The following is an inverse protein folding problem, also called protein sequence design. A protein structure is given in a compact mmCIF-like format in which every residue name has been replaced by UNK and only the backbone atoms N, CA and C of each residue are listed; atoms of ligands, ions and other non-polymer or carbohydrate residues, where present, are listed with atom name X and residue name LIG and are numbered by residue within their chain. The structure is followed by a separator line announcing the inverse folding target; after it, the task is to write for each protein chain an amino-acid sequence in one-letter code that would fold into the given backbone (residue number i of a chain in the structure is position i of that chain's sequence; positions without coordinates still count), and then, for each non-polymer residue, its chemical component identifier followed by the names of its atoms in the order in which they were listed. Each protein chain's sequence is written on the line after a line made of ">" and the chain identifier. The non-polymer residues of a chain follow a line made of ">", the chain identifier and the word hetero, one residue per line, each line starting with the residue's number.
data_IF_336662435731
#
_entry.id   IF_336662435731
#
_cell.length_a   1.000
_cell.length_b   1.000
_cell.length_c   1.000
_cell.angle_alpha   90.00
_cell.angle_beta   90.00
_cell.angle_gamma   90.00
#
_symmetry.space_group_name_H-M   'P 1'
#
loop_
_entity.id
_entity.type
_entity.pdbx_description
1 polymer ?
#
# COMPACT_ATOMS: atom_id res chain seq x y z
N UNK A 1 -27.38 -24.10 -10.48
CA UNK A 1 -26.95 -25.47 -11.06
C UNK A 1 -25.99 -25.11 -11.81
N UNK A 2 -24.68 -25.69 -11.76
CA UNK A 2 -23.53 -25.48 -12.45
C UNK A 2 -23.37 -26.66 -13.25
N UNK A 3 -22.67 -26.47 -14.97
CA UNK A 3 -22.53 -28.04 -15.59
C UNK A 3 -22.19 -29.08 -15.30
N UNK A 4 -20.91 -28.43 -14.11
CA UNK A 4 -20.06 -29.61 -13.38
C UNK A 4 -21.26 -30.18 -12.25
N UNK A 5 -22.11 -29.59 -11.66
CA UNK A 5 -23.34 -30.36 -10.61
C UNK A 5 -24.30 -31.31 -11.34
N UNK A 6 -24.34 -30.36 -12.39
CA UNK A 6 -25.61 -31.24 -13.62
C UNK A 6 -24.59 -32.70 -14.38
N UNK A 7 -23.51 -32.61 -14.53
CA UNK A 7 -22.71 -34.17 -14.72
C UNK A 7 -22.77 -34.75 -13.63
N UNK A 8 -22.42 -34.76 -11.97
CA UNK A 8 -22.11 -35.58 -10.94
C UNK A 8 -23.74 -35.95 -11.09
N UNK A 9 -24.51 -35.20 -11.46
CA UNK A 9 -26.27 -35.65 -10.39
C UNK A 9 -26.22 -36.81 -11.58
N UNK A 10 -26.10 -36.64 -12.71
CA UNK A 10 -26.45 -37.41 -14.12
C UNK A 10 -25.61 -38.68 -13.74
N UNK A 11 -24.38 -39.02 -13.18
CA UNK A 11 -23.28 -40.09 -12.61
C UNK A 11 -23.88 -40.58 -11.39
N UNK A 12 -24.48 -39.77 -10.57
CA UNK A 12 -25.26 -40.23 -9.49
C UNK A 12 -26.41 -41.17 -10.04
N UNK A 13 -27.24 -40.50 -10.48
CA UNK A 13 -28.59 -41.09 -11.29
C UNK A 13 -28.50 -42.49 -11.90
N UNK A 14 -27.39 -42.47 -12.56
CA UNK A 14 -27.01 -43.69 -13.46
C UNK A 14 -27.08 -44.68 -12.22
N UNK A 15 -26.33 -44.63 -11.20
CA UNK A 15 -26.00 -45.76 -9.85
C UNK A 15 -27.85 -45.72 -9.98
N UNK A 16 -28.70 -45.09 -9.37
CA UNK A 16 -29.78 -44.79 -8.49
C UNK A 16 -30.64 -45.85 -9.70
N UNK A 17 -30.39 -45.56 -10.94
CA UNK A 17 -31.58 -45.83 -12.25
C UNK A 17 -30.93 -47.67 -12.52
N UNK A 18 -29.78 -47.70 -12.49
CA UNK A 18 -29.35 -49.34 -12.41
C UNK A 18 -30.24 -49.64 -11.50
N UNK A 19 -29.45 -49.06 -10.17
CA UNK A 19 -30.32 -50.48 -8.57
C UNK A 19 -31.05 -50.72 -9.40
N UNK A 20 -32.46 -49.77 -9.56
CA UNK A 20 -33.40 -50.18 -9.75
C UNK A 20 -34.55 -51.03 -11.14
N UNK A 21 -33.24 -51.16 -11.90
CA UNK A 21 -33.40 -52.15 -12.86
C UNK A 21 -32.97 -53.70 -12.17
N UNK A 22 -32.33 -53.67 -10.76
CA UNK A 22 -32.05 -55.07 -10.48
C UNK A 22 -33.43 -55.65 -9.43
N UNK A 23 -33.98 -54.53 -9.19
CA UNK A 23 -35.47 -54.95 -8.98
C UNK A 23 -35.79 -56.09 -7.44
N UNK A 24 -34.91 -55.18 -6.75
CA UNK A 24 -35.47 -55.82 -5.05
C UNK A 24 -35.55 -54.94 -4.36
N UNK A 25 -35.22 -53.70 -4.49
CA UNK A 25 -35.99 -52.66 -3.65
C UNK A 25 -36.00 -51.10 -3.85
N UNK A 26 -36.62 -51.23 -5.34
CA UNK A 26 -36.97 -49.82 -6.48
C UNK A 26 -37.07 -48.70 -5.48
N UNK A 27 -36.35 -47.59 -5.77
CA UNK A 27 -36.34 -46.30 -5.28
C UNK A 27 -37.43 -45.16 -6.13
N UNK A 28 -37.32 -45.30 -7.32
CA UNK A 28 -38.13 -44.58 -8.42
C UNK A 28 -38.88 -45.67 -8.73
N UNK A 29 -40.36 -45.86 -8.46
CA UNK A 29 -41.68 -46.04 -8.91
C UNK A 29 -42.23 -46.09 -10.18
N UNK A 30 -41.82 -44.87 -10.90
CA UNK A 30 -42.19 -44.24 -12.39
C UNK A 30 -41.61 -45.54 -13.74
N UNK A 31 -43.22 -45.79 -14.11
CA UNK A 31 -43.40 -46.41 -15.50
C UNK A 31 -43.09 -45.73 -16.50
N UNK A 32 -43.54 -44.37 -16.97
CA UNK A 32 -43.00 -43.64 -18.04
C UNK A 32 -41.76 -43.18 -17.94
N UNK A 33 -40.94 -43.42 -19.11
CA UNK A 33 -39.48 -43.34 -19.26
C UNK A 33 -38.91 -42.04 -18.78
N UNK A 34 -39.57 -40.96 -19.45
CA UNK A 34 -39.54 -39.83 -19.12
C UNK A 34 -39.25 -38.94 -17.50
N UNK A 35 -40.36 -39.65 -17.02
CA UNK A 35 -40.80 -38.91 -15.34
C UNK A 35 -39.58 -40.18 -14.66
N UNK A 36 -39.55 -41.20 -15.02
CA UNK A 36 -38.22 -42.02 -14.70
C UNK A 36 -36.97 -41.68 -14.54
N UNK A 37 -36.79 -41.13 -15.48
CA UNK A 37 -35.07 -40.36 -15.68
C UNK A 37 -35.54 -39.00 -14.27
N UNK A 38 -36.30 -38.30 -14.50
CA UNK A 38 -36.27 -37.15 -13.95
C UNK A 38 -36.62 -37.72 -12.34
N UNK A 39 -37.25 -38.71 -11.98
CA UNK A 39 -36.98 -38.90 -10.59
C UNK A 39 -35.99 -39.40 -10.11
N UNK A 40 -35.57 -40.00 -11.09
CA UNK A 40 -34.07 -41.06 -10.40
C UNK A 40 -32.73 -39.83 -10.13
N UNK A 41 -33.07 -38.77 -10.97
CA UNK A 41 -31.94 -37.54 -11.02
C UNK A 41 -32.76 -36.95 -9.50
N UNK A 42 -33.69 -36.91 -9.87
CA UNK A 42 -34.31 -36.49 -8.19
C UNK A 42 -33.86 -36.58 -6.90
N UNK A 43 -33.93 -38.60 -6.69
CA UNK A 43 -33.16 -38.86 -6.19
C UNK A 43 -32.11 -38.83 -5.74
N UNK A 44 -30.76 -38.83 -6.22
CA UNK A 44 -29.83 -38.63 -6.94
C UNK A 44 -29.35 -37.57 -6.17
N UNK A 45 -29.77 -36.61 -6.57
CA UNK A 45 -29.91 -34.96 -6.09
C UNK A 45 -30.04 -35.04 -4.58
N UNK A 46 -31.10 -35.79 -3.78
CA UNK A 46 -31.32 -36.02 -2.59
C UNK A 46 -29.82 -36.29 -1.87
N UNK A 47 -29.34 -38.10 -2.48
CA UNK A 47 -28.49 -38.36 -2.14
C UNK A 47 -27.15 -37.63 -1.61
N UNK A 48 -26.37 -36.84 -3.10
CA UNK A 48 -25.66 -36.03 -2.87
C UNK A 48 -25.67 -34.88 -2.46
N UNK A 49 -26.84 -34.58 -1.76
CA UNK A 49 -26.92 -33.60 -0.68
C UNK A 49 -27.15 -34.01 0.44
N UNK A 50 -27.55 -35.21 1.14
CA UNK A 50 -27.49 -35.08 2.27
C UNK A 50 -26.51 -35.46 3.14
N UNK A 51 -26.49 -35.06 4.41
CA UNK A 51 -25.24 -35.19 5.29
C UNK A 51 -24.92 -36.46 6.09
N UNK A 52 -26.19 -37.41 6.59
CA UNK A 52 -25.83 -38.58 6.79
C UNK A 52 -27.17 -39.35 5.99
N UNK A 53 -26.54 -41.01 5.40
CA UNK A 53 -25.90 -40.85 5.25
C UNK A 53 -25.22 -40.63 4.30
N UNK A 54 -23.80 -40.15 4.22
CA UNK A 54 -22.63 -39.40 3.39
C UNK A 54 -23.29 -40.07 2.17
N UNK A 55 -23.29 -39.60 1.12
CA UNK A 55 -23.46 -39.71 -0.59
C UNK A 55 -22.96 -40.62 -1.11
N UNK A 56 -21.41 -41.05 -0.26
CA UNK A 56 -20.45 -41.52 -0.61
C UNK A 56 -21.02 -43.76 0.01
N UNK A 57 -21.17 -43.46 0.92
CA UNK A 57 -21.55 -44.46 1.61
C UNK A 57 -23.44 -44.80 1.17
N UNK A 58 -23.91 -44.17 0.92
CA UNK A 58 -25.15 -44.42 0.18
C UNK A 58 -25.18 -44.82 -0.96
N UNK A 59 -24.15 -44.36 -2.05
CA UNK A 59 -24.22 -44.59 -3.45
C UNK A 59 -23.80 -46.20 -3.03
N UNK A 60 -22.30 -46.70 -2.46
CA UNK A 60 -21.72 -47.76 -1.83
C UNK A 60 -23.06 -49.04 -1.82
N UNK A 61 -24.01 -48.83 -0.75
CA UNK A 61 -25.03 -49.64 -0.41
C UNK A 61 -26.05 -49.58 -1.91
N UNK A 62 -25.81 -48.75 -2.25
CA UNK A 62 -27.12 -49.13 -3.85
C UNK A 62 -26.11 -50.16 -4.86
N UNK A 63 -25.01 -49.86 -5.19
CA UNK A 63 -23.70 -50.87 -5.72
C UNK A 63 -24.23 -51.76 -5.24
N UNK A 64 -23.58 -51.77 -3.70
CA UNK A 64 -23.65 -53.67 -3.44
C UNK A 64 -25.06 -54.23 -3.17
N UNK A 65 -26.34 -53.67 -2.78
CA UNK A 65 -27.82 -53.88 -3.36
C UNK A 65 -27.74 -54.56 -4.51
N UNK A 66 -27.56 -53.86 -5.77
CA UNK A 66 -27.79 -54.25 -7.08
C UNK A 66 -26.93 -55.06 -7.56
N UNK A 67 -25.68 -55.19 -7.01
CA UNK A 67 -24.32 -55.91 -7.87
C UNK A 67 -24.36 -57.31 -6.71
N UNK A 68 -25.13 -57.84 -5.56
CA UNK A 68 -24.86 -58.70 -4.75
C UNK A 68 -25.25 -60.08 -5.91
N UNK A 69 -26.23 -60.15 -6.90
CA UNK A 69 -26.20 -61.70 -7.30
C UNK A 69 -25.68 -61.39 -8.90
N UNK A 70 -25.75 -60.77 -9.24
CA UNK A 70 -24.90 -59.86 -10.25
C UNK A 70 -23.53 -59.17 -10.13
N UNK A 71 -22.43 -59.90 -10.08
CA UNK A 71 -21.06 -59.02 -9.83
C UNK A 71 -20.88 -58.24 -10.86
N UNK A 72 -20.93 -58.90 -12.09
CA UNK A 72 -19.84 -58.60 -13.47
C UNK A 72 -19.77 -56.98 -13.80
N UNK A 73 -20.98 -56.09 -13.31
CA UNK A 73 -21.16 -54.90 -13.39
C UNK A 73 -20.51 -53.89 -11.82
N UNK A 74 -19.83 -54.39 -11.60
CA UNK A 74 -19.72 -54.15 -9.96
C UNK A 74 -18.52 -53.20 -10.23
N UNK A 75 -17.67 -53.12 -10.84
CA UNK A 75 -16.23 -52.72 -11.12
C UNK A 75 -16.46 -51.28 -12.09
N UNK A 76 -17.66 -51.43 -13.02
CA UNK A 76 -17.88 -50.24 -13.75
C UNK A 76 -18.88 -49.28 -12.56
N UNK A 77 -19.42 -49.95 -11.48
CA UNK A 77 -20.29 -48.64 -11.00
C UNK A 77 -19.42 -48.67 -9.92
N UNK A 78 -18.13 -49.22 -9.53
CA UNK A 78 -17.27 -48.79 -8.53
C UNK A 78 -16.54 -47.36 -9.39
N UNK A 79 -16.32 -47.44 -10.66
CA UNK A 79 -15.59 -46.69 -11.43
C UNK A 79 -16.07 -45.20 -11.47
N UNK A 80 -17.85 -45.34 -11.46
CA UNK A 80 -18.37 -44.32 -11.70
C UNK A 80 -18.25 -43.06 -10.59
N UNK A 81 -18.71 -44.01 -8.91
CA UNK A 81 -18.74 -43.68 -8.21
C UNK A 81 -17.29 -42.88 -7.56
N UNK A 82 -16.26 -43.62 -8.47
CA UNK A 82 -14.69 -42.67 -7.81
C UNK A 82 -14.69 -41.66 -9.07
N UNK A 83 -15.47 -41.33 -10.10
CA UNK A 83 -15.20 -40.49 -10.71
C UNK A 83 -16.59 -39.30 -10.00
N UNK A 84 -17.41 -39.67 -9.56
CA UNK A 84 -18.60 -39.16 -8.75
C UNK A 84 -17.54 -38.30 -7.25
N UNK A 85 -17.07 -39.09 -6.37
CA UNK A 85 -15.75 -38.69 -5.73
C UNK A 85 -14.78 -37.75 -6.24
N UNK A 86 -14.17 -37.33 -6.94
CA UNK A 86 -13.60 -36.83 -8.00
C UNK A 86 -14.01 -35.64 -8.45
N UNK A 87 -15.45 -35.61 -8.86
CA UNK A 87 -15.80 -34.08 -9.37
C UNK A 87 -16.64 -33.69 -8.41
N UNK A 88 -17.22 -34.29 -7.06
CA UNK A 88 -17.49 -33.96 -5.83
C UNK A 88 -16.59 -32.82 -5.10
N UNK A 89 -15.77 -33.62 -5.01
CA UNK A 89 -14.06 -32.79 -4.46
C UNK A 89 -13.89 -31.67 -5.25
N UNK A 90 -13.93 -31.66 -6.25
CA UNK A 90 -13.49 -30.51 -7.01
C UNK A 90 -14.61 -29.17 -7.05
N UNK A 91 -16.09 -29.73 -7.09
CA UNK A 91 -17.13 -29.06 -7.11
C UNK A 91 -16.96 -28.26 -5.51
N UNK A 92 -17.03 -29.22 -4.53
CA UNK A 92 -16.58 -28.58 -2.97
C UNK A 92 -15.46 -27.38 -2.56
N UNK A 93 -14.51 -27.08 -3.71
CA UNK A 93 -13.22 -25.92 -3.79
C UNK A 93 -14.06 -24.55 -3.65
N UNK A 94 -13.55 -23.72 -2.58
CA UNK A 94 -14.10 -22.77 -2.38
C UNK A 94 -13.25 -21.48 -3.00
N UNK A 95 -11.98 -22.17 -3.50
CA UNK A 95 -11.03 -20.78 -4.38
C UNK A 95 -10.57 -21.48 -5.79
N UNK A 96 -10.32 -20.77 -6.26
CA UNK A 96 -9.21 -20.50 -7.60
C UNK A 96 -7.88 -22.01 -7.50
N UNK A 97 -8.39 -22.32 -8.91
CA UNK A 97 -7.22 -23.18 -9.03
C UNK A 97 -6.20 -23.53 -9.18
N UNK A 98 -4.84 -23.85 -8.74
CA UNK A 98 -3.48 -23.28 -9.26
C UNK A 98 -3.67 -24.15 -10.79
N UNK A 99 -2.95 -23.34 -11.95
CA UNK A 99 -2.92 -23.79 -13.21
C UNK A 99 -2.22 -25.19 -13.42
N UNK A 100 -1.76 -25.65 -12.40
CA UNK A 100 -1.21 -27.49 -12.44
C UNK A 100 -2.55 -28.07 -12.15
N UNK A 101 -3.40 -27.63 -11.22
CA UNK A 101 -4.32 -28.21 -10.45
C UNK A 101 -5.38 -28.64 -11.69
N UNK A 102 -5.91 -27.07 -12.52
CA UNK A 102 -6.35 -26.68 -13.53
C UNK A 102 -6.54 -27.96 -14.73
N UNK A 103 -5.17 -28.22 -14.57
CA UNK A 103 -4.50 -29.12 -16.48
C UNK A 103 -5.17 -30.23 -15.63
N UNK A 104 -5.02 -31.02 -14.94
CA UNK A 104 -5.36 -32.29 -13.87
C UNK A 104 -6.63 -32.65 -14.09
N UNK A 105 -7.50 -31.34 -13.76
CA UNK A 105 -8.84 -31.93 -13.54
C UNK A 105 -9.28 -31.98 -15.06
N UNK A 106 -9.35 -31.16 -15.83
CA UNK A 106 -9.22 -30.62 -17.51
C UNK A 106 -9.26 -32.23 -17.91
N UNK A 107 -7.64 -32.48 -17.76
CA UNK A 107 -7.57 -33.89 -18.25
C UNK A 107 -7.99 -34.97 -17.80
N UNK A 108 -8.22 -34.94 -16.37
CA UNK A 108 -9.54 -36.36 -15.75
C UNK A 108 -10.77 -36.33 -16.40
N UNK A 109 -11.48 -34.91 -16.35
CA UNK A 109 -12.87 -34.86 -17.33
C UNK A 109 -12.53 -35.66 -18.99
N UNK A 110 -11.89 -35.32 -19.39
CA UNK A 110 -11.43 -35.48 -20.95
C UNK A 110 -11.26 -37.22 -20.96
N UNK A 111 -10.48 -37.70 -19.87
CA UNK A 111 -10.29 -39.23 -20.11
C UNK A 111 -11.44 -40.12 -19.37
N UNK A 112 -11.97 -39.15 -18.39
CA UNK A 112 -13.58 -39.93 -17.99
C UNK A 112 -14.39 -39.93 -19.41
N UNK A 113 -14.85 -38.66 -20.20
CA UNK A 113 -15.72 -38.67 -21.50
C UNK A 113 -15.33 -39.97 -22.55
N UNK A 114 -13.78 -39.82 -23.07
CA UNK A 114 -13.55 -40.49 -23.84
C UNK A 114 -13.23 -42.17 -23.69
N UNK A 115 -13.57 -42.00 -21.75
CA UNK A 115 -13.35 -44.11 -21.67
C UNK A 115 -15.06 -44.32 -21.53
N UNK A 116 -15.83 -43.75 -21.22
CA UNK A 116 -17.40 -43.95 -21.23
C UNK A 116 -17.55 -43.90 -22.75
N UNK A 117 -16.91 -42.90 -23.65
CA UNK A 117 -17.48 -43.14 -25.34
C UNK A 117 -17.28 -44.44 -25.53
N UNK A 118 -15.56 -44.90 -25.08
CA UNK A 118 -15.02 -46.29 -25.67
C UNK A 118 -15.35 -47.59 -25.09
N UNK A 119 -16.16 -47.25 -24.50
CA UNK A 119 -17.24 -48.37 -23.42
C UNK A 119 -18.13 -48.97 -23.91
N UNK A 120 -19.35 -47.98 -24.65
CA UNK A 120 -19.78 -47.78 -25.67
C UNK A 120 -19.84 -48.57 -26.98
N UNK A 121 -19.04 -48.47 -27.26
CA UNK A 121 -18.28 -49.00 -28.45
C UNK A 121 -17.46 -50.25 -28.75
N UNK A 122 -17.05 -50.39 -27.46
CA UNK A 122 -16.16 -51.75 -27.48
C UNK A 122 -17.60 -53.09 -26.93
N UNK A 123 -17.13 -54.05 -27.71
CA UNK A 123 -17.92 -55.29 -27.08
C UNK A 123 -17.60 -55.97 -25.99
N UNK A 124 -18.49 -56.67 -25.53
CA UNK A 124 -18.31 -57.13 -24.15
C UNK A 124 -17.34 -58.25 -23.67
N UNK A 125 -17.34 -58.52 -25.02
CA UNK A 125 -16.08 -59.79 -25.05
C UNK A 125 -14.73 -59.25 -24.78
N UNK A 126 -14.87 -58.07 -25.04
CA UNK A 126 -13.41 -57.28 -24.94
C UNK A 126 -13.37 -56.13 -23.76
N UNK A 127 -12.04 -55.89 -22.94
CA UNK A 127 -11.90 -55.14 -22.20
C UNK A 127 -11.27 -54.15 -22.89
N UNK A 128 -11.59 -52.97 -21.80
CA UNK A 128 -10.98 -52.01 -21.79
C UNK A 128 -10.35 -51.72 -20.26
N UNK A 129 -9.35 -50.62 -20.60
CA UNK A 129 -8.33 -50.50 -19.55
C UNK A 129 -8.47 -49.10 -19.17
N UNK A 130 -9.83 -48.91 -18.24
CA UNK A 130 -9.52 -47.40 -18.31
C UNK A 130 -9.00 -47.19 -16.32
N UNK A 131 -8.78 -45.51 -16.46
CA UNK A 131 -7.77 -45.00 -15.17
C UNK A 131 -8.92 -43.87 -14.24
N UNK A 132 -8.69 -43.85 -13.35
CA UNK A 132 -8.96 -43.14 -12.29
C UNK A 132 -8.02 -42.47 -11.62
N UNK A 133 -7.96 -41.43 -10.49
CA UNK A 133 -7.30 -40.76 -9.83
C UNK A 133 -8.00 -41.14 -8.17
N UNK A 134 -7.76 -41.58 -7.18
CA UNK A 134 -8.33 -41.16 -5.87
C UNK A 134 -7.71 -39.60 -5.26
N UNK A 135 -7.82 -38.89 -4.85
CA UNK A 135 -7.83 -37.56 -3.98
C UNK A 135 -7.58 -37.79 -2.74
N UNK A 136 -6.77 -37.39 -2.34
CA UNK A 136 -6.40 -37.21 -0.46
C UNK A 136 -7.22 -36.01 -0.53
N UNK A 137 -7.76 -35.77 1.25
CA UNK A 137 -8.22 -34.14 1.06
C UNK A 137 -7.37 -33.11 1.32
N UNK A 138 -6.19 -33.57 1.09
CA UNK A 138 -5.25 -32.32 0.79
C UNK A 138 -4.98 -32.07 -0.64
N UNK A 139 -5.71 -32.54 -1.11
CA UNK A 139 -5.96 -32.23 -3.24
C UNK A 139 -4.56 -32.80 -3.40
N UNK A 140 -3.82 -34.19 -3.02
CA UNK A 140 -2.65 -34.74 -3.94
C UNK A 140 -3.23 -35.92 -4.69
N UNK A 141 -3.23 -36.01 -5.29
CA UNK A 141 -3.95 -37.20 -6.48
C UNK A 141 -2.82 -38.29 -6.04
N UNK A 142 -3.58 -39.24 -5.82
CA UNK A 142 -2.84 -40.50 -5.66
C UNK A 142 -2.51 -41.02 -7.11
N UNK A 143 -1.46 -41.61 -7.42
CA UNK A 143 -0.94 -42.43 -8.73
C UNK A 143 -2.33 -43.03 -9.32
N UNK A 144 -2.72 -42.67 -10.45
CA UNK A 144 -3.87 -43.23 -11.25
C UNK A 144 -3.99 -44.62 -11.00
N UNK A 145 -5.48 -45.27 -10.77
CA UNK A 145 -5.73 -46.66 -10.51
C UNK A 145 -6.05 -46.74 -11.84
N UNK A 146 -5.79 -48.34 -12.19
CA UNK A 146 -6.21 -48.40 -13.41
C UNK A 146 -7.46 -49.73 -13.18
N UNK A 147 -8.45 -50.02 -14.26
CA UNK A 147 -9.38 -50.90 -13.43
C UNK A 147 -9.35 -51.61 -15.27
N UNK A 148 -9.99 -52.56 -15.44
CA UNK A 148 -10.28 -52.93 -16.42
C UNK A 148 -11.66 -53.71 -16.86
N UNK A 149 -12.74 -52.98 -17.59
CA UNK A 149 -13.88 -52.82 -17.38
C UNK A 149 -14.26 -53.94 -18.82
N UNK A 150 -15.31 -54.24 -18.89
CA UNK A 150 -15.64 -55.20 -20.24
C UNK A 150 -16.47 -54.30 -20.71
N UNK A 151 -16.46 -54.36 -22.11
CA UNK A 151 -17.42 -52.85 -23.08
C UNK A 151 -19.09 -53.74 -22.76
N UNK A 152 -19.37 -52.41 -23.21
CA UNK A 152 -21.21 -51.98 -23.20
C UNK A 152 -21.56 -52.56 -24.76
N UNK A 153 -21.49 -52.76 -25.56
CA UNK A 153 -21.80 -53.22 -26.37
C UNK A 153 -22.09 -54.60 -26.87
N UNK A 154 -23.37 -55.12 -26.91
CA UNK A 154 -23.47 -56.25 -27.23
C UNK A 154 -22.55 -57.49 -28.26
N UNK A 155 -22.56 -58.11 -28.26
CA UNK A 155 -21.88 -59.00 -29.02
C UNK A 155 -22.41 -59.38 -30.28
N UNK A 156 -22.12 -59.96 -31.71
CA UNK A 156 -22.62 -60.40 -32.36
C UNK A 156 -23.69 -60.94 -32.39
N UNK A 157 -23.38 -61.97 -30.96
CA UNK A 157 -24.80 -62.75 -31.10
C UNK A 157 -26.04 -62.48 -30.43
N UNK A 158 -25.96 -61.04 -29.57
CA UNK A 158 -27.40 -60.81 -28.78
C UNK A 158 -27.75 -59.56 -29.85
N UNK A 159 -27.12 -58.83 -31.09
CA UNK A 159 -27.34 -58.01 -31.93
C UNK A 159 -26.12 -56.88 -31.58
N UNK A 160 -26.08 -55.85 -32.73
CA UNK A 160 -25.31 -54.67 -32.38
C UNK A 160 -25.62 -53.30 -31.13
N UNK A 161 -26.77 -53.51 -30.55
CA UNK A 161 -27.21 -52.94 -29.56
C UNK A 161 -26.13 -52.66 -27.76
N UNK A 162 -26.74 -51.84 -27.67
CA UNK A 162 -25.99 -51.62 -25.88
C UNK A 162 -26.82 -52.26 -25.20
N UNK A 163 -25.91 -52.83 -24.02
CA UNK A 163 -26.68 -53.45 -22.74
C UNK A 163 -27.27 -52.50 -21.93
N UNK A 164 -27.77 -52.56 -21.13
CA UNK A 164 -28.57 -51.92 -20.29
C UNK A 164 -27.81 -50.96 -19.75
N UNK A 165 -26.39 -51.48 -19.15
CA UNK A 165 -25.45 -50.50 -18.41
C UNK A 165 -25.18 -49.38 -19.53
N UNK A 166 -24.83 -49.94 -20.57
CA UNK A 166 -24.17 -49.18 -21.72
C UNK A 166 -25.85 -47.96 -22.55
N UNK A 167 -26.75 -48.65 -22.41
CA UNK A 167 -28.01 -47.54 -22.77
C UNK A 167 -28.18 -46.95 -21.74
N UNK A 168 -28.01 -46.62 -20.38
CA UNK A 168 -27.92 -45.88 -18.96
C UNK A 168 -27.03 -44.99 -19.18
N UNK A 169 -25.67 -45.43 -19.45
CA UNK A 169 -24.58 -44.44 -19.68
C UNK A 169 -24.77 -43.39 -20.81
N UNK A 170 -25.25 -43.72 -22.02
CA UNK A 170 -25.41 -43.44 -23.03
C UNK A 170 -26.34 -41.94 -22.66
N UNK A 171 -27.49 -42.09 -22.35
CA UNK A 171 -28.61 -41.51 -22.25
C UNK A 171 -28.45 -40.84 -20.64
N UNK A 172 -28.30 -40.98 -19.36
CA UNK A 172 -28.23 -40.85 -18.25
C UNK A 172 -26.89 -39.40 -18.33
N UNK A 173 -25.85 -40.00 -19.04
CA UNK A 173 -24.81 -39.36 -18.95
C UNK A 173 -24.22 -38.80 -20.23
N UNK A 174 -24.01 -39.50 -21.42
CA UNK A 174 -23.27 -38.56 -22.71
C UNK A 174 -24.20 -38.39 -23.63
N UNK A 175 -25.38 -38.54 -24.09
CA UNK A 175 -26.32 -37.53 -24.73
C UNK A 175 -26.53 -36.44 -23.79
N UNK A 176 -26.69 -36.56 -22.67
CA UNK A 176 -26.96 -34.86 -22.00
C UNK A 176 -25.70 -33.76 -21.73
N UNK A 177 -24.41 -34.70 -22.45
CA UNK A 177 -23.31 -33.80 -22.77
C UNK A 177 -23.26 -33.43 -23.71
N UNK A 178 -23.85 -33.90 -24.92
CA UNK A 178 -24.17 -33.93 -26.46
C UNK A 178 -23.18 -34.55 -26.84
N UNK A 179 -22.07 -35.38 -26.06
CA UNK A 179 -21.01 -36.50 -26.86
C UNK A 179 -21.56 -37.76 -27.40
N UNK A 180 -21.49 -38.38 -28.11
CA UNK A 180 -22.00 -39.82 -29.23
C UNK A 180 -20.92 -40.32 -29.93
N UNK A 181 -21.01 -41.22 -30.28
CA UNK A 181 -19.92 -42.48 -30.44
C UNK A 181 -19.18 -41.66 -31.83
N UNK A 182 -19.48 -40.62 -32.08
CA UNK A 182 -19.05 -40.36 -33.01
C UNK A 182 -18.26 -38.89 -33.04
N UNK A 183 -18.31 -38.40 -31.66
CA UNK A 183 -17.47 -37.09 -31.59
C UNK A 183 -16.30 -36.97 -31.13
N UNK A 184 -15.24 -36.02 -31.81
CA UNK A 184 -14.01 -36.34 -31.81
C UNK A 184 -13.27 -36.28 -30.43
N UNK A 185 -11.90 -36.50 -30.15
CA UNK A 185 -11.42 -36.13 -29.03
C UNK A 185 -11.11 -34.70 -28.89
N UNK A 186 -10.93 -33.82 -29.92
CA UNK A 186 -10.63 -32.45 -29.78
C UNK A 186 -12.36 -31.79 -29.02
N UNK A 187 -13.09 -32.20 -29.61
CA UNK A 187 -14.65 -31.96 -29.47
C UNK A 187 -14.85 -32.64 -27.51
N UNK A 188 -14.49 -33.95 -27.14
CA UNK A 188 -14.39 -34.05 -25.44
C UNK A 188 -13.33 -33.34 -25.06
N UNK A 189 -12.24 -32.79 -25.86
CA UNK A 189 -11.52 -32.12 -24.76
C UNK A 189 -11.69 -30.50 -24.60
N UNK A 190 -12.22 -29.84 -25.62
CA UNK A 190 -12.84 -29.00 -25.51
C UNK A 190 -14.11 -29.00 -24.70
N UNK A 191 -15.23 -29.83 -24.40
CA UNK A 191 -15.97 -30.05 -23.38
C UNK A 191 -15.35 -29.77 -21.88
N UNK A 192 -14.62 -31.06 -22.14
CA UNK A 192 -13.98 -31.24 -20.43
C UNK A 192 -13.34 -29.53 -20.45
N UNK A 193 -12.43 -28.72 -21.10
CA UNK A 193 -12.46 -28.05 -21.27
C UNK A 193 -13.25 -26.29 -20.42
N UNK A 194 -14.39 -26.09 -21.67
CA UNK A 194 -15.40 -26.11 -20.86
C UNK A 194 -16.31 -25.78 -19.51
N UNK A 195 -15.80 -27.25 -18.95
CA UNK A 195 -16.87 -28.01 -17.95
C UNK A 195 -16.08 -27.23 -16.98
N UNK A 196 -14.50 -27.51 -17.03
CA UNK A 196 -13.78 -26.89 -16.20
C UNK A 196 -13.27 -25.13 -16.00
N UNK A 197 -13.30 -24.75 -16.93
CA UNK A 197 -13.00 -23.33 -16.97
C UNK A 197 -14.66 -22.41 -16.49
N UNK A 198 -15.83 -23.20 -16.65
CA UNK A 198 -17.08 -22.37 -16.68
C UNK A 198 -16.90 -22.57 -14.83
N UNK A 199 -16.34 -23.85 -14.01
CA UNK A 199 -16.21 -24.21 -12.58
C UNK A 199 -15.41 -23.00 -12.22
N UNK A 200 -14.20 -23.00 -12.84
CA UNK A 200 -12.94 -21.89 -12.15
C UNK A 200 -13.45 -20.69 -12.41
N UNK A 201 -13.96 -20.20 -13.47
CA UNK A 201 -14.64 -18.67 -13.48
C UNK A 201 -15.73 -18.41 -12.31
N UNK A 202 -16.45 -19.40 -11.79
CA UNK A 202 -17.27 -19.08 -11.28
C UNK A 202 -16.76 -18.97 -9.05
N UNK A 203 -15.53 -19.28 -9.58
CA UNK A 203 -14.57 -19.29 -7.86
C UNK A 203 -13.75 -18.01 -8.46
N UNK A 204 -13.05 -18.03 -9.28
CA UNK A 204 -11.80 -17.04 -9.80
C UNK A 204 -12.63 -15.25 -9.48
N UNK A 205 -13.64 -15.70 -10.35
CA UNK A 205 -14.17 -13.94 -10.37
C UNK A 205 -15.21 -12.96 -9.45
N UNK A 206 -15.54 -13.96 -8.33
CA UNK A 206 -15.47 -13.44 -7.23
C UNK A 206 -14.58 -12.92 -6.57
N UNK A 207 -13.27 -13.62 -6.45
CA UNK A 207 -11.87 -13.28 -5.75
C UNK A 207 -11.14 -12.12 -6.52
N UNK A 208 -11.30 -11.82 -8.10
CA UNK A 208 -11.15 -10.88 -8.50
C UNK A 208 -11.99 -9.76 -8.50
N UNK A 209 -13.33 -9.89 -8.33
CA UNK A 209 -14.11 -8.85 -8.24
C UNK A 209 -13.48 -7.74 -6.71
N UNK A 210 -13.59 -8.80 -5.48
CA UNK A 210 -13.04 -8.25 -4.31
C UNK A 210 -11.81 -7.45 -4.28
N UNK A 211 -10.63 -8.30 -4.88
CA UNK A 211 -9.49 -7.51 -5.24
C UNK A 211 -9.64 -6.43 -5.49
N UNK A 212 -10.58 -6.17 -7.27
CA UNK A 212 -10.47 -4.66 -7.79
C UNK A 212 -10.75 -3.97 -6.98
N UNK A 213 -11.99 -4.19 -6.09
CA UNK A 213 -12.87 -3.34 -4.87
C UNK A 213 -11.88 -2.61 -3.87
N UNK A 214 -10.86 -3.73 -3.21
CA UNK A 214 -9.75 -3.55 -2.28
C UNK A 214 -8.36 -2.77 -2.67
N UNK A 215 -8.25 -2.91 -4.40
CA UNK A 215 -7.66 -2.07 -4.90
C UNK A 215 -8.00 -0.40 -5.09
N UNK A 216 -9.37 -0.76 -5.85
CA UNK A 216 -10.26 0.50 -5.62
C UNK A 216 -10.41 1.84 -4.31
N UNK A 217 -10.33 0.93 -3.58
CA UNK A 217 -10.31 2.03 -2.23
C UNK A 217 -8.83 2.28 -2.01
N UNK A 218 -7.89 1.70 -2.25
CA UNK A 218 -6.76 1.84 -1.57
C UNK A 218 -6.04 3.52 -2.44
N UNK A 219 -6.33 3.29 -4.03
CA UNK A 219 -6.34 4.21 -4.80
C UNK A 219 -7.36 5.27 -4.78
N UNK A 220 -8.04 5.40 -4.20
CA UNK A 220 -8.86 6.12 -3.81
C UNK A 220 -8.19 6.78 -2.52
N UNK A 221 -8.16 6.42 -1.45
CA UNK A 221 -7.28 6.86 -0.22
C UNK A 221 -5.56 7.03 -0.69
N UNK A 222 -5.41 7.07 -1.21
CA UNK A 222 -3.86 7.45 -1.91
C UNK A 222 -4.38 8.96 -2.50
N UNK A 223 -5.57 8.88 -3.30
CA UNK A 223 -5.71 9.89 -4.03
C UNK A 223 -6.45 11.22 -3.11
N UNK A 224 -6.99 10.98 -2.16
CA UNK A 224 -7.32 12.04 -1.27
C UNK A 224 -6.06 12.40 -0.32
N UNK A 225 -5.24 11.53 0.46
CA UNK A 225 -4.02 11.85 1.03
C UNK A 225 -3.41 12.88 -0.01
N UNK A 226 -3.17 12.96 -1.21
CA UNK A 226 -2.71 13.80 -2.00
C UNK A 226 -3.12 14.94 -2.35
N UNK A 227 -4.56 14.59 -2.09
CA UNK A 227 -5.46 15.97 -2.54
C UNK A 227 -5.68 16.77 -1.27
N UNK A 228 -5.55 16.08 -0.17
CA UNK A 228 -6.04 16.85 1.07
C UNK A 228 -4.68 17.33 2.39
N UNK A 229 -3.46 16.38 2.09
CA UNK A 229 -2.44 16.69 2.88
C UNK A 229 -1.45 17.08 1.98
N UNK A 230 -1.13 16.27 1.05
CA UNK A 230 0.50 16.77 0.15
C UNK A 230 0.38 17.69 -0.42
N UNK A 231 -0.57 18.09 -1.61
CA UNK A 231 -0.89 18.85 -1.76
C UNK A 231 -0.83 20.83 -1.91
N UNK A 232 -1.83 20.56 -0.86
CA UNK A 232 -1.36 21.72 0.15
C UNK A 232 -0.24 22.15 0.59
N UNK A 233 0.57 21.44 1.55
CA UNK A 233 1.88 21.08 1.94
C UNK A 233 3.07 21.71 0.71
N UNK A 234 2.51 21.12 -0.04
CA UNK A 234 3.32 21.38 -1.28
C UNK A 234 3.70 23.01 -1.93
N UNK A 235 1.82 23.70 -1.61
CA UNK A 235 1.60 24.87 -2.30
C UNK A 235 2.25 25.77 -1.03
N UNK A 236 1.84 25.48 0.48
CA UNK A 236 2.52 26.50 1.22
C UNK A 236 4.06 26.02 1.20
N UNK A 237 4.56 24.93 1.06
CA UNK A 237 6.18 25.37 0.97
C UNK A 237 6.64 26.16 -0.25
N UNK A 238 6.33 25.89 -1.65
CA UNK A 238 6.58 26.89 -2.37
C UNK A 238 5.91 28.45 -2.34
N UNK A 239 5.18 28.66 -1.23
CA UNK A 239 4.38 30.10 -1.20
C UNK A 239 6.00 30.52 -0.06
N UNK A 240 6.48 29.80 0.68
CA UNK A 240 7.90 29.98 1.84
C UNK A 240 9.11 30.29 0.34
N UNK A 241 9.49 29.05 0.09
CA UNK A 241 10.17 28.91 -1.12
C UNK A 241 10.40 30.55 -1.78
N UNK A 242 9.59 31.30 -2.21
CA UNK A 242 9.06 32.39 -2.97
C UNK A 242 9.61 33.67 -2.20
N UNK A 243 8.50 33.42 -0.60
CA UNK A 243 9.03 34.66 0.48
C UNK A 243 10.95 34.57 0.62
N UNK A 244 11.42 33.92 0.64
CA UNK A 244 12.71 33.34 1.00
C UNK A 244 13.21 34.28 -0.04
N UNK A 245 13.17 33.62 -1.41
CA UNK A 245 13.41 34.32 -2.63
C UNK A 245 13.63 35.58 -2.79
N UNK A 246 12.92 36.21 -2.21
CA UNK A 246 12.27 37.55 -2.57
C UNK A 246 12.81 38.35 -1.24
N UNK A 247 13.19 37.76 -0.21
CA UNK A 247 14.31 38.26 1.28
C UNK A 247 15.41 38.07 0.63
N UNK A 248 16.13 37.10 0.16
CA UNK A 248 17.28 36.88 -0.44
C UNK A 248 17.33 37.76 -1.60
N UNK A 249 16.75 38.31 -2.21
CA UNK A 249 17.46 39.51 -3.43
C UNK A 249 17.23 40.76 -2.91
N UNK A 250 16.22 41.29 -1.98
CA UNK A 250 16.14 42.46 -0.77
C UNK A 250 17.30 42.54 -0.21
N UNK A 251 18.24 41.48 0.38
CA UNK A 251 19.36 41.28 1.19
C UNK A 251 20.32 41.76 0.09
N UNK A 252 20.55 40.95 -1.19
CA UNK A 252 21.50 41.23 -1.84
C UNK A 252 21.28 42.35 -2.62
N UNK A 253 20.42 43.21 -3.36
CA UNK A 253 20.27 44.22 -2.86
C UNK A 253 21.39 45.20 -2.20
N UNK A 254 20.45 44.92 -0.87
CA UNK A 254 21.21 45.84 0.20
C UNK A 254 22.33 45.65 0.12
N UNK A 255 23.23 44.66 0.00
CA UNK A 255 24.61 44.30 -0.05
C UNK A 255 25.48 45.08 -0.68
N UNK A 256 24.72 45.36 -2.37
CA UNK A 256 25.23 45.83 -3.44
C UNK A 256 24.93 47.49 -3.06
N UNK A 257 23.94 47.81 -2.68
CA UNK A 257 23.71 49.27 -2.43
C UNK A 257 25.28 49.71 -0.63
N UNK A 258 25.18 49.00 0.23
CA UNK A 258 26.29 48.90 1.32
C UNK A 258 27.68 48.81 0.19
N UNK A 259 27.97 48.36 -0.68
CA UNK A 259 28.90 47.90 -1.28
C UNK A 259 29.46 49.12 -2.60
N UNK A 260 28.26 49.46 -2.83
CA UNK A 260 28.63 50.76 -3.51
C UNK A 260 28.74 52.03 -2.96
N UNK A 261 28.37 52.12 -1.44
CA UNK A 261 28.85 53.01 -0.71
C UNK A 261 29.99 53.57 -0.44
N UNK A 262 30.79 54.02 -1.25
CA UNK A 262 32.33 54.59 -0.88
C UNK A 262 32.70 54.61 0.65
N UNK A 263 33.74 53.65 1.33
CA UNK A 263 34.12 53.43 2.48
C UNK A 263 35.04 54.85 2.43
N UNK A 264 34.46 55.91 2.76
CA UNK A 264 35.65 57.08 3.55
C UNK A 264 35.80 57.04 4.80
N UNK A 265 36.55 56.19 5.24
CA UNK A 265 37.77 56.69 6.53
C UNK A 265 38.73 57.06 5.77
N UNK A 266 39.27 57.47 4.58
CA UNK A 266 40.71 58.29 4.38
C UNK A 266 41.06 59.44 4.65
N UNK A 267 39.77 60.25 4.28
CA UNK A 267 40.14 61.99 4.82
C UNK A 267 39.66 62.47 6.24
N UNK A 268 39.04 61.51 6.89
CA UNK A 268 39.62 61.95 8.56
C UNK A 268 40.47 61.44 9.09
N UNK A 269 40.97 60.32 8.50
CA UNK A 269 42.18 60.07 9.49
C UNK A 269 43.25 61.23 9.28
N UNK A 270 43.82 61.64 8.19
CA UNK A 270 44.79 62.31 8.09
C UNK A 270 44.26 63.56 8.43
N UNK A 271 43.38 64.76 8.29
CA UNK A 271 42.59 65.60 9.67
C UNK A 271 42.88 65.97 10.86
N UNK A 272 42.85 63.91 11.32
CA UNK A 272 42.90 63.94 12.94
C UNK A 272 44.81 63.76 12.93
N UNK A 273 44.96 63.21 12.27
CA UNK A 273 46.86 62.83 12.46
C UNK A 273 47.53 64.41 12.43
N UNK A 274 47.03 65.54 11.36
CA UNK A 274 47.56 66.77 11.44
C UNK A 274 47.64 67.75 12.65
N UNK A 275 45.95 67.28 12.86
CA UNK A 275 45.57 68.31 14.17
C UNK A 275 46.62 67.65 15.59
N UNK A 276 46.59 66.30 16.06
CA UNK A 276 47.37 65.48 16.66
C UNK A 276 49.40 65.97 16.98
N UNK A 277 49.84 66.26 15.53
CA UNK A 277 50.51 66.78 15.10
C UNK A 277 51.11 68.02 15.83
N UNK A 278 50.07 69.20 15.43
CA UNK A 278 49.97 70.52 15.97
C UNK A 278 49.79 70.70 17.48
N UNK A 279 48.78 69.80 18.13
CA UNK A 279 48.91 69.58 19.43
C UNK A 279 50.27 69.21 20.31
N UNK A 280 50.87 68.68 19.58
CA UNK A 280 52.11 67.88 20.49
C UNK A 280 53.18 69.22 20.30
N UNK A 281 53.15 69.60 19.03
CA UNK A 281 54.03 71.14 18.83
C UNK A 281 53.87 72.00 19.80
N UNK A 282 52.16 72.15 19.63
CA UNK A 282 52.18 73.16 21.11
C UNK A 282 52.29 72.94 22.82
N UNK A 283 52.44 71.70 23.45
CA UNK A 283 52.39 70.82 24.51
C UNK A 283 54.30 71.57 24.31
N UNK A 284 54.85 71.07 23.63
CA UNK A 284 56.28 70.89 23.46
C UNK A 284 56.90 72.62 23.57
N UNK A 285 56.10 73.57 22.74
CA UNK A 285 56.38 75.07 23.14
C UNK A 285 56.05 75.25 24.56
N UNK A 286 54.91 75.00 24.85
CA UNK A 286 54.51 74.71 26.70
C UNK A 286 55.54 74.58 27.71
N UNK A 287 56.21 73.40 27.47
CA UNK A 287 56.85 72.86 28.36
C UNK A 287 58.42 73.61 28.38
N UNK A 288 58.73 74.43 27.54
CA UNK A 288 59.87 75.20 27.12
C UNK A 288 59.58 76.61 27.87
N UNK A 289 58.03 77.13 27.60
CA UNK A 289 57.99 78.20 28.32
C UNK A 289 57.61 77.79 29.99
N UNK A 290 57.19 76.70 30.38
CA UNK A 290 57.28 76.61 31.52
C UNK A 290 58.75 76.11 32.52
N UNK A 291 59.55 75.75 31.58
CA UNK A 291 60.75 75.30 32.02
C UNK A 291 61.90 77.13 32.25
N UNK A 292 61.54 78.14 31.35
CA UNK A 292 61.59 79.24 31.32
C UNK A 292 61.56 79.41 32.61
N UNK A 293 60.25 79.92 32.71
CA UNK A 293 59.53 80.39 34.04
C UNK A 293 59.85 80.16 35.08
N UNK A 294 59.97 79.03 35.42
CA UNK A 294 60.38 78.17 36.55
C UNK A 294 62.06 78.43 37.05
N UNK A 295 62.86 78.80 35.94
CA UNK A 295 64.37 79.04 36.45
C UNK A 295 64.03 80.91 36.82
N UNK A 296 62.48 81.82 36.22
CA UNK A 296 62.45 83.03 36.44
C UNK A 296 62.28 83.13 37.79
N UNK A 297 61.18 82.08 38.26
CA UNK A 297 60.75 81.85 39.53
C UNK A 297 61.91 81.38 40.61
N UNK A 298 62.66 80.60 40.35
CA UNK A 298 63.85 80.46 41.39
C UNK A 298 64.90 81.95 41.06
N UNK A 299 64.96 82.54 39.93
CA UNK A 299 65.65 83.76 40.28
C UNK A 299 64.91 84.89 40.89
N UNK A 300 63.70 84.99 40.95
CA UNK A 300 63.03 85.73 41.65
C UNK A 300 63.06 85.91 43.35
N UNK A 301 62.83 83.84 43.99
CA UNK A 301 63.09 83.86 44.94
C UNK A 301 64.73 83.80 45.68
N UNK A 302 65.18 83.78 44.78
CA UNK A 302 66.71 84.32 45.62
C UNK A 302 66.78 85.78 45.97
N UNK A 303 66.03 86.41 44.68
CA UNK A 303 66.15 88.20 45.06
C UNK A 303 65.17 88.43 46.02
N UNK A 304 64.10 88.10 46.14
CA UNK A 304 62.86 88.39 47.45
C UNK A 304 63.74 87.87 49.06
N UNK A 305 64.61 86.71 49.00
CA UNK A 305 65.37 86.20 50.35
C UNK A 305 66.57 87.05 50.69
N UNK A 306 67.10 88.11 49.88
CA UNK A 306 67.93 88.75 49.78
C UNK A 306 67.54 90.21 50.02
N UNK A 307 66.61 90.75 49.92
CA UNK A 307 65.96 92.03 50.40
C UNK A 307 64.46 91.84 51.32
N UNK A 308 64.51 90.80 51.37
CA UNK A 308 63.68 90.38 53.40
C UNK A 308 65.38 90.16 54.28
N UNK A 309 65.97 89.40 54.01
CA UNK A 309 67.37 89.91 55.02
C UNK A 309 67.82 91.68 55.12
N UNK A 310 67.55 92.39 53.92
CA UNK A 310 68.13 93.81 54.09
C UNK A 310 67.30 94.36 54.88
N UNK A 311 66.38 94.10 55.04
CA UNK A 311 65.16 95.15 55.55
C UNK A 311 63.99 94.65 57.27
N UNK A 312 64.75 93.96 58.01
CA UNK A 312 64.77 94.48 59.59
C UNK A 312 64.70 95.50 60.20
N UNK A 313 64.45 96.66 60.07
CA UNK A 313 64.66 97.59 61.06
C UNK A 313 63.47 98.67 60.18
N UNK A 314 62.49 99.01 61.37
CA UNK A 314 61.37 100.28 61.33
C UNK A 314 60.01 100.06 60.73
N UNK A 315 58.84 100.48 61.03
CA UNK A 315 57.71 100.25 60.94
C UNK A 315 57.17 101.31 59.92
N UNK A 316 55.87 101.07 59.77
CA UNK A 316 54.35 102.37 59.23
C UNK A 316 54.73 102.52 57.93
N UNK A 317 53.87 102.60 56.79
CA UNK A 317 51.79 103.05 56.68
C UNK A 317 51.77 103.66 55.91
N UNK A 318 50.38 102.81 55.89
CA UNK A 318 49.09 103.42 55.41
C UNK A 318 49.04 103.97 53.85
N UNK A 319 48.40 103.03 52.51
CA UNK A 319 47.43 104.22 51.80
C UNK A 319 47.29 103.44 50.74
N UNK A 320 45.92 102.98 50.36
CA UNK A 320 44.40 103.38 50.35
C UNK A 320 43.54 102.79 49.96
N UNK A 321 42.23 103.06 50.85
CA UNK A 321 41.01 102.14 50.24
C UNK A 321 40.54 102.50 48.81
N UNK A 322 39.77 101.41 48.53
CA UNK A 322 38.78 101.11 47.91
C UNK A 322 37.98 100.06 47.91
N UNK A 323 36.77 100.28 48.01
CA UNK A 323 36.07 98.92 48.71
C UNK A 323 35.37 97.67 48.14
N UNK A 324 34.33 97.10 48.92
CA UNK A 324 34.35 95.87 48.34
C UNK A 324 33.19 95.86 47.45
N UNK A 325 33.14 94.43 46.67
CA UNK A 325 31.33 93.44 46.78
C UNK A 325 31.75 92.82 45.87
N UNK A 326 31.54 91.09 46.51
CA UNK A 326 30.89 90.36 45.07
C UNK A 326 31.42 89.83 44.12
N UNK A 327 31.49 88.73 43.91
CA UNK A 327 31.63 87.64 43.90
C UNK A 327 29.69 87.06 43.60
N UNK A 328 30.05 87.28 42.29
CA UNK A 328 28.56 86.92 41.57
C UNK A 328 28.86 87.25 39.73
N UNK A 329 29.88 87.13 38.84
CA UNK A 329 29.98 87.06 37.48
C UNK A 329 30.86 86.47 36.64
N UNK A 330 31.33 85.66 36.85
CA UNK A 330 32.50 84.62 36.21
C UNK A 330 31.84 82.78 36.30
N UNK A 331 30.18 82.47 37.37
CA UNK A 331 29.74 81.46 36.99
C UNK A 331 28.94 81.21 36.12
N UNK A 332 28.84 82.50 34.52
CA UNK A 332 27.91 82.59 33.87
C UNK A 332 28.78 81.85 32.70
N UNK A 333 30.02 81.58 32.21
CA UNK A 333 30.62 80.63 31.50
C UNK A 333 30.62 79.15 31.17
N UNK A 334 30.07 78.69 32.64
CA UNK A 334 30.94 76.81 32.45
C UNK A 334 29.11 76.61 32.07
N UNK A 335 28.02 77.57 32.38
CA UNK A 335 26.63 76.71 32.19
C UNK A 335 26.75 76.88 30.64
N UNK A 336 27.03 76.84 29.76
CA UNK A 336 26.84 77.23 28.13
C UNK A 336 27.03 76.15 27.16
N UNK A 337 28.19 75.23 27.89
CA UNK A 337 28.68 74.23 27.20
C UNK A 337 28.40 72.70 27.52
N UNK A 338 27.07 72.82 28.55
CA UNK A 338 26.64 71.11 28.79
C UNK A 338 25.08 70.93 28.72
N UNK A 339 24.82 71.86 27.89
CA UNK A 339 23.29 71.68 27.84
C UNK A 339 22.86 71.32 25.82
N UNK A 340 24.14 70.57 25.52
CA UNK A 340 23.98 69.55 23.69
C UNK A 340 24.29 68.52 23.88
N UNK A 341 24.01 68.23 24.91
CA UNK A 341 24.56 66.19 25.47
C UNK A 341 23.22 65.59 25.70
N UNK A 342 21.99 66.40 26.17
CA UNK A 342 20.89 65.56 26.86
C UNK A 342 19.53 66.11 26.59
N UNK A 343 19.22 66.03 24.79
CA UNK A 343 18.01 65.98 24.63
C UNK A 343 17.78 65.65 23.35
N UNK A 344 17.78 64.03 22.96
CA UNK A 344 17.00 63.54 22.42
C UNK A 344 16.41 61.86 22.93
N UNK A 345 15.84 62.16 24.01
CA UNK A 345 15.44 60.83 24.95
C UNK A 345 14.70 61.02 25.57
N UNK A 346 13.21 61.41 24.63
CA UNK A 346 11.75 61.65 25.28
C UNK A 346 11.00 61.54 24.13
N UNK A 347 10.31 60.21 23.66
CA UNK A 347 9.30 60.06 24.35
C UNK A 347 8.55 58.43 24.18
N UNK A 348 8.29 57.95 25.19
CA UNK A 348 7.52 56.71 25.02
C UNK A 348 6.08 56.79 25.10
N UNK A 349 5.51 55.86 23.52
CA UNK A 349 4.06 54.96 24.29
C UNK A 349 2.82 55.95 24.03
N UNK A 350 2.27 55.57 22.85
CA UNK A 350 0.64 55.43 23.23
C UNK A 350 0.03 54.24 22.63
N UNK A 351 -0.79 53.28 22.89
CA UNK A 351 -0.99 52.48 22.10
C UNK A 351 -2.58 52.81 22.01
N UNK A 352 -3.21 52.46 20.66
CA UNK A 352 -4.44 53.08 20.46
C UNK A 352 -4.76 51.70 19.98
N UNK A 353 -6.01 51.17 20.63
CA UNK A 353 -6.90 49.99 20.38
C UNK A 353 -7.99 50.45 19.72
N UNK A 354 -7.98 49.64 18.22
CA UNK A 354 -9.35 49.26 17.62
C UNK A 354 -9.73 48.19 17.69
N UNK A 355 -10.66 48.06 17.77
CA UNK A 355 -11.98 46.83 17.68
C UNK A 355 -13.16 47.40 16.89
N UNK A 356 -13.16 47.13 15.86
CA UNK A 356 -14.53 47.23 15.00
C UNK A 356 -14.40 46.08 13.49
#
# INVERSE_FOLDING_TARGET
>A
MTRLEDLIYSLAALIVTYHDTQGTNVLVTETIPQARLNKSRGIATLIMKAEEPSYDKRLTELIKECTDTYRLRRPLLFYILHQIKFLNLMQSQQKSFGDSQLIKYKEQIKNMLSDFQQLIITGKSKTLNVRYCELTPEGTNTPPKEVSLPGLKNDAYYGPSLCNSGELLKDEVLLRLNVTVHTSQEEIAALAEDLCTGHENALSVPELRATNVKLQEQITGLETTIKEDLKPKIEQANATIREQAQTIESLTDQLRQTESKPIEPSRTAETLALKLEEAEARIRALEKTASENEETIQKQKVTITRLEKQNGNKPLTTFGTYGPFFSAMYAQRLLTQKQEITQEATVARSPTIGIE
#
